data_IF_720492765875
#
_entry.id   IF_720492765875
#
_cell.length_a   1.000
_cell.length_b   1.000
_cell.length_c   1.000
_cell.angle_alpha   90.00
_cell.angle_beta   90.00
_cell.angle_gamma   90.00
#
_symmetry.space_group_name_H-M   'P 1'
#
loop_
_entity.id
_entity.type
_entity.pdbx_description
1 polymer ?
#
# COMPACT_ATOMS: atom_id res chain seq x y z
N UNK A 1 -82.25 -4.56 -52.21
CA UNK A 1 -82.03 -4.34 -51.22
C UNK A 1 -80.20 -4.80 -51.29
N UNK A 2 -79.53 -4.21 -51.94
CA UNK A 2 -78.27 -4.66 -52.41
C UNK A 2 -77.17 -3.79 -52.77
N UNK A 3 -75.76 -4.44 -51.75
CA UNK A 3 -74.64 -3.80 -51.81
C UNK A 3 -74.21 -2.35 -51.20
N UNK A 4 -74.31 -2.30 -49.64
CA UNK A 4 -73.91 -1.48 -48.45
C UNK A 4 -72.96 -2.21 -47.47
N UNK A 5 -73.30 -3.47 -46.84
CA UNK A 5 -72.75 -4.21 -46.47
C UNK A 5 -71.60 -5.06 -46.91
N UNK A 6 -71.33 -5.74 -48.05
CA UNK A 6 -69.82 -5.84 -49.00
C UNK A 6 -68.78 -4.88 -49.02
N UNK A 7 -68.95 -3.62 -48.75
CA UNK A 7 -68.19 -2.67 -49.13
C UNK A 7 -67.78 -2.43 -47.28
N UNK A 8 -68.29 -2.56 -46.46
CA UNK A 8 -67.86 -2.54 -45.16
C UNK A 8 -67.13 -3.85 -44.58
N UNK A 9 -67.60 -4.80 -45.38
CA UNK A 9 -67.17 -6.03 -45.08
C UNK A 9 -65.81 -6.14 -45.89
N UNK A 10 -65.40 -5.40 -46.48
CA UNK A 10 -63.84 -5.17 -47.43
C UNK A 10 -63.58 -4.59 -47.17
N UNK A 11 -63.67 -3.67 -46.08
CA UNK A 11 -63.44 -2.25 -45.31
C UNK A 11 -62.95 -2.69 -43.90
N UNK A 12 -63.70 -3.28 -43.32
CA UNK A 12 -63.06 -4.11 -42.03
C UNK A 12 -61.96 -5.23 -42.29
N UNK A 13 -61.81 -6.13 -43.50
CA UNK A 13 -60.79 -7.10 -43.91
C UNK A 13 -59.16 -6.34 -43.83
N UNK A 14 -59.17 -5.25 -44.66
CA UNK A 14 -58.37 -4.19 -44.79
C UNK A 14 -57.51 -3.44 -43.52
N UNK A 15 -58.59 -3.11 -43.14
CA UNK A 15 -57.71 -2.71 -41.34
C UNK A 15 -57.39 -3.98 -40.61
N UNK A 16 -58.11 -5.02 -40.79
CA UNK A 16 -57.30 -6.47 -39.97
C UNK A 16 -55.81 -6.48 -40.27
N UNK A 17 -55.71 -6.44 -41.82
CA UNK A 17 -54.36 -6.85 -42.43
C UNK A 17 -53.20 -6.03 -42.23
N UNK A 18 -53.86 -4.56 -41.59
CA UNK A 18 -52.98 -3.42 -41.59
C UNK A 18 -52.33 -4.00 -40.06
N UNK A 19 -53.20 -3.94 -39.14
CA UNK A 19 -52.93 -3.92 -37.85
C UNK A 19 -52.31 -5.07 -37.69
N UNK A 20 -51.86 -6.30 -38.29
CA UNK A 20 -51.49 -7.40 -38.06
C UNK A 20 -49.95 -7.28 -38.90
N UNK A 21 -49.64 -6.65 -39.68
CA UNK A 21 -48.42 -6.33 -40.23
C UNK A 21 -47.07 -5.66 -39.32
N UNK A 22 -47.88 -4.74 -38.45
CA UNK A 22 -47.29 -4.12 -37.05
C UNK A 22 -47.12 -5.02 -35.93
N UNK A 23 -47.27 -6.48 -36.19
CA UNK A 23 -47.36 -7.35 -35.44
C UNK A 23 -46.10 -8.29 -35.59
N UNK A 24 -45.36 -8.00 -36.69
CA UNK A 24 -43.68 -8.04 -36.70
C UNK A 24 -43.06 -7.32 -35.82
N UNK A 25 -42.97 -7.77 -34.45
CA UNK A 25 -42.33 -7.48 -33.59
C UNK A 25 -40.72 -8.12 -33.61
N UNK A 26 -39.97 -7.74 -34.37
CA UNK A 26 -38.53 -7.62 -34.53
C UNK A 26 -37.60 -7.27 -33.44
N UNK A 27 -37.98 -7.51 -32.53
CA UNK A 27 -37.43 -7.29 -31.44
C UNK A 27 -36.31 -8.04 -31.00
N UNK A 28 -35.07 -7.20 -31.82
CA UNK A 28 -33.83 -7.43 -31.65
C UNK A 28 -33.62 -7.98 -30.28
N UNK A 29 -33.45 -9.14 -30.05
CA UNK A 29 -32.78 -9.37 -28.45
C UNK A 29 -31.53 -8.20 -28.43
N UNK A 30 -31.63 -7.59 -27.71
CA UNK A 30 -29.97 -6.99 -27.41
C UNK A 30 -29.65 -7.58 -26.29
N UNK A 31 -28.46 -8.51 -26.67
CA UNK A 31 -27.75 -8.72 -25.05
C UNK A 31 -26.38 -8.21 -24.25
N UNK A 32 -26.53 -8.28 -23.04
CA UNK A 32 -25.83 -7.37 -22.03
C UNK A 32 -24.36 -7.30 -22.73
N UNK A 33 -23.46 -5.95 -22.53
CA UNK A 33 -22.42 -5.45 -23.27
C UNK A 33 -21.44 -6.08 -21.97
N UNK A 34 -21.88 -6.60 -20.75
CA UNK A 34 -20.67 -6.58 -19.44
C UNK A 34 -20.07 -7.67 -19.53
N UNK A 35 -19.04 -7.65 -19.99
CA UNK A 35 -17.93 -8.15 -19.59
C UNK A 35 -17.12 -8.24 -18.47
N UNK A 36 -17.53 -7.63 -17.40
CA UNK A 36 -16.77 -7.75 -16.02
C UNK A 36 -17.10 -8.60 -14.73
N UNK A 37 -15.93 -8.71 -14.40
CA UNK A 37 -16.17 -9.74 -13.10
C UNK A 37 -16.85 -9.00 -11.93
N UNK A 38 -17.73 -9.56 -10.88
CA UNK A 38 -18.13 -9.04 -10.17
C UNK A 38 -18.03 -9.65 -8.77
N UNK A 39 -17.53 -10.75 -8.85
CA UNK A 39 -16.83 -11.34 -7.59
C UNK A 39 -16.18 -12.16 -8.23
N UNK A 40 -15.23 -12.50 -6.75
CA UNK A 40 -14.03 -13.67 -7.07
C UNK A 40 -13.64 -14.07 -5.77
N UNK A 41 -13.69 -15.63 -5.53
CA UNK A 41 -13.23 -16.04 -4.14
C UNK A 41 -12.66 -17.27 -4.45
N UNK A 42 -11.72 -17.41 -3.52
CA UNK A 42 -10.99 -19.00 -3.88
C UNK A 42 -11.28 -20.01 -2.11
N UNK A 43 -11.14 -20.99 -2.55
CA UNK A 43 -11.04 -22.01 -0.95
C UNK A 43 -10.43 -21.52 -0.13
N UNK A 44 -10.70 -21.90 1.03
CA UNK A 44 -10.20 -21.83 2.04
C UNK A 44 -8.64 -22.06 2.78
N UNK A 45 -7.77 -20.98 2.66
CA UNK A 45 -6.51 -21.16 2.95
C UNK A 45 -6.16 -21.19 4.41
N UNK A 46 -5.88 -22.71 4.93
CA UNK A 46 -5.62 -22.71 6.29
C UNK A 46 -7.07 -22.56 7.22
N UNK A 47 -8.09 -23.12 6.64
CA UNK A 47 -9.23 -22.59 6.65
C UNK A 47 -9.97 -21.22 7.10
N UNK A 48 -9.27 -20.47 6.82
CA UNK A 48 -9.32 -18.94 6.23
C UNK A 48 -9.94 -18.80 5.13
N UNK A 49 -10.64 -17.69 5.12
CA UNK A 49 -11.22 -16.93 3.70
C UNK A 49 -10.57 -15.67 3.15
N UNK A 50 -9.91 -15.48 2.05
CA UNK A 50 -8.91 -14.66 2.08
C UNK A 50 -9.78 -13.29 1.26
N UNK A 51 -9.98 -12.07 1.31
CA UNK A 51 -10.77 -11.59 0.70
C UNK A 51 -10.10 -10.88 -0.46
N UNK A 52 -10.49 -10.36 -2.28
CA UNK A 52 -9.83 -10.08 -3.24
C UNK A 52 -10.60 -9.19 -3.17
N UNK A 53 -9.58 -8.18 -4.09
CA UNK A 53 -10.45 -6.93 -4.54
C UNK A 53 -10.03 -6.82 -5.85
N UNK A 54 -11.03 -6.23 -7.02
CA UNK A 54 -11.15 -6.32 -8.92
C UNK A 54 -11.09 -5.07 -8.71
N UNK A 55 -9.76 -4.23 -9.21
CA UNK A 55 -10.21 -3.80 -10.04
C UNK A 55 -9.95 -3.37 -11.58
N UNK A 56 -11.59 -2.63 -11.49
CA UNK A 56 -11.99 -2.99 -12.66
C UNK A 56 -11.51 -2.05 -13.99
N UNK A 57 -10.53 -0.96 -13.46
CA UNK A 57 -9.85 -0.23 -14.68
C UNK A 57 -8.82 -1.24 -14.93
N UNK A 58 -7.87 -1.32 -14.72
CA UNK A 58 -6.63 -2.42 -14.96
C UNK A 58 -7.12 -3.73 -15.27
N UNK A 59 -7.86 -4.22 -14.66
CA UNK A 59 -8.72 -5.79 -14.64
C UNK A 59 -7.48 -6.76 -14.06
N UNK A 60 -7.02 -6.22 -12.83
CA UNK A 60 -6.74 -6.81 -11.87
C UNK A 60 -7.11 -7.56 -10.43
N UNK A 61 -7.35 -8.91 -10.32
CA UNK A 61 -7.69 -9.14 -9.01
C UNK A 61 -6.87 -9.55 -8.00
N UNK A 62 -6.78 -9.33 -7.06
CA UNK A 62 -5.25 -9.83 -5.58
C UNK A 62 -6.23 -9.50 -4.46
N UNK A 63 -5.24 -10.55 -3.35
CA UNK A 63 -6.24 -10.37 -2.09
C UNK A 63 -5.23 -8.66 -1.91
N UNK A 64 -6.14 -8.19 -1.00
CA UNK A 64 -5.65 -6.97 -0.21
C UNK A 64 -4.33 -7.52 0.81
N UNK A 65 -5.04 -8.65 1.47
CA UNK A 65 -3.81 -8.97 2.80
C UNK A 65 -3.51 -10.47 2.09
N UNK A 66 -1.77 -10.61 1.78
CA UNK A 66 -0.88 -11.65 1.67
C UNK A 66 -1.13 -12.81 2.40
N UNK A 67 -1.12 -13.84 1.89
CA UNK A 67 -1.70 -15.15 2.43
C UNK A 67 -0.38 -16.08 2.96
N UNK A 68 -0.27 -16.75 4.08
CA UNK A 68 1.09 -17.42 4.31
C UNK A 68 2.13 -17.53 3.81
N UNK A 69 3.39 -17.31 3.91
CA UNK A 69 4.59 -17.93 3.36
C UNK A 69 4.56 -19.38 3.03
N UNK A 70 4.21 -20.03 3.85
CA UNK A 70 3.57 -21.65 3.28
C UNK A 70 2.76 -21.93 2.63
N UNK A 71 2.02 -20.79 2.11
CA UNK A 71 0.46 -21.34 1.56
C UNK A 71 1.07 -22.23 0.14
N UNK A 72 1.76 -21.91 -0.44
CA UNK A 72 2.56 -22.27 -1.59
C UNK A 72 1.67 -23.57 -2.04
N UNK A 73 1.83 -24.61 -0.86
CA UNK A 73 1.47 -26.21 -0.86
C UNK A 73 -0.26 -26.05 -1.17
N UNK A 74 -0.85 -24.90 -0.71
CA UNK A 74 -2.57 -25.22 -0.76
C UNK A 74 -2.51 -24.34 -1.76
N UNK A 75 -2.07 -23.18 -2.75
CA UNK A 75 -2.57 -22.67 -3.14
C UNK A 75 -2.31 -22.95 -4.79
N UNK A 76 -1.22 -24.04 -5.10
CA UNK A 76 -0.82 -24.93 -5.89
C UNK A 76 -1.84 -25.76 -6.92
N UNK A 77 -2.83 -25.48 -5.73
CA UNK A 77 -4.07 -26.67 -6.10
C UNK A 77 -5.53 -26.17 -5.49
N UNK A 78 -5.91 -24.83 -5.71
CA UNK A 78 -6.69 -24.35 -4.85
C UNK A 78 -8.09 -23.82 -5.90
N UNK A 79 -9.05 -24.15 -5.14
CA UNK A 79 -10.97 -23.75 -5.92
C UNK A 79 -10.97 -22.61 -6.41
N UNK A 80 -11.58 -21.95 -7.33
CA UNK A 80 -12.25 -20.49 -7.08
C UNK A 80 -13.64 -21.32 -6.57
N UNK A 81 -14.31 -20.87 -5.50
CA UNK A 81 -15.17 -21.25 -4.71
C UNK A 81 -16.41 -19.64 -5.53
N UNK A 82 -15.97 -18.85 -6.07
CA UNK A 82 -17.09 -17.94 -6.52
C UNK A 82 -16.67 -17.13 -7.77
N UNK A 83 -17.00 -16.78 -8.71
CA UNK A 83 -16.85 -16.14 -9.71
C UNK A 83 -17.99 -15.97 -10.07
N UNK A 84 -18.43 -14.72 -10.23
CA UNK A 84 -19.67 -14.29 -11.00
C UNK A 84 -19.13 -13.10 -11.69
N UNK A 85 -19.40 -13.69 -13.06
CA UNK A 85 -19.58 -12.76 -13.97
C UNK A 85 -20.73 -13.55 -14.83
N UNK A 86 -21.58 -12.16 -15.83
CA UNK A 86 -22.67 -12.48 -16.52
C UNK A 86 -22.42 -13.31 -17.23
N UNK A 87 -21.28 -13.07 -18.60
CA UNK A 87 -20.37 -13.60 -19.61
C UNK A 87 -19.97 -15.32 -19.85
N UNK A 88 -19.11 -15.55 -20.24
CA UNK A 88 -18.32 -16.60 -20.08
C UNK A 88 -17.03 -16.29 -19.64
N UNK A 89 -15.89 -16.72 -19.07
CA UNK A 89 -14.91 -16.74 -18.53
C UNK A 89 -13.71 -17.54 -19.19
N UNK A 90 -13.13 -17.51 -19.43
CA UNK A 90 -11.99 -18.44 -20.29
C UNK A 90 -10.20 -18.26 -19.29
N UNK A 91 -9.93 -19.12 -19.34
CA UNK A 91 -7.90 -19.42 -19.21
C UNK A 91 -7.63 -19.82 -20.26
N UNK A 92 -6.42 -19.09 -21.14
CA UNK A 92 -6.30 -19.47 -22.77
C UNK A 92 -7.62 -19.31 -23.74
N UNK A 93 -7.31 -20.53 -23.56
CA UNK A 93 -8.31 -21.28 -24.88
C UNK A 93 -9.73 -22.15 -23.98
N UNK A 94 -9.10 -22.33 -22.83
CA UNK A 94 -10.22 -23.20 -22.18
C UNK A 94 -11.09 -22.40 -20.91
N UNK A 95 -12.82 -22.98 -21.55
CA UNK A 95 -13.76 -22.10 -20.19
C UNK A 95 -13.43 -22.68 -18.83
N UNK A 96 -13.06 -21.94 -18.16
CA UNK A 96 -12.99 -21.60 -16.98
C UNK A 96 -14.03 -22.64 -15.87
N UNK A 97 -13.94 -23.42 -15.64
CA UNK A 97 -14.73 -24.45 -14.52
C UNK A 97 -14.43 -24.22 -13.22
N UNK A 98 -15.32 -24.09 -12.42
CA UNK A 98 -15.31 -23.75 -10.82
C UNK A 98 -15.21 -25.37 -10.22
N UNK A 99 -15.17 -25.77 -10.74
CA UNK A 99 -14.79 -27.76 -10.18
C UNK A 99 -13.41 -28.43 -10.67
N UNK A 100 -12.46 -27.57 -10.86
CA UNK A 100 -10.94 -27.51 -11.17
C UNK A 100 -10.60 -27.11 -10.50
N UNK A 101 -9.58 -27.12 -9.75
CA UNK A 101 -8.14 -26.80 -8.87
C UNK A 101 -7.16 -26.31 -9.98
N UNK A 102 -6.62 -24.85 -9.58
CA UNK A 102 -5.89 -23.82 -10.28
C UNK A 102 -4.59 -23.96 -9.35
N UNK A 103 -3.64 -24.04 -9.99
CA UNK A 103 -2.14 -23.87 -9.41
C UNK A 103 -1.77 -22.53 -9.64
N UNK A 104 -1.81 -21.64 -8.69
CA UNK A 104 -2.10 -20.28 -8.06
C UNK A 104 -0.12 -19.61 -7.64
N UNK A 105 0.37 -21.05 -7.31
CA UNK A 105 1.04 -20.86 -6.91
C UNK A 105 2.07 -19.67 -6.96
N UNK A 106 2.61 -19.73 -8.47
CA UNK A 106 3.34 -18.60 -9.14
C UNK A 106 2.86 -17.34 -10.09
N UNK A 107 1.28 -17.07 -9.20
CA UNK A 107 1.00 -15.94 -10.17
C UNK A 107 1.48 -14.30 -9.37
N UNK A 108 2.43 -14.08 -8.76
CA UNK A 108 2.97 -12.90 -8.17
C UNK A 108 4.19 -13.02 -9.63
N UNK A 109 4.82 -14.02 -10.29
CA UNK A 109 5.31 -14.04 -11.30
C UNK A 109 4.96 -13.81 -12.74
N UNK A 110 3.97 -15.10 -12.69
CA UNK A 110 3.42 -15.05 -13.65
C UNK A 110 1.37 -14.91 -13.43
N UNK A 111 1.00 -13.95 -13.72
CA UNK A 111 -0.54 -13.80 -13.02
C UNK A 111 -1.23 -14.27 -14.27
N UNK A 112 -2.51 -15.33 -13.46
CA UNK A 112 -3.33 -16.14 -14.31
C UNK A 112 -4.04 -15.29 -15.21
N UNK A 113 -4.17 -15.24 -15.97
CA UNK A 113 -5.41 -14.92 -17.29
C UNK A 113 -6.18 -15.22 -17.32
N UNK A 114 -7.14 -14.34 -17.54
CA UNK A 114 -8.85 -14.11 -17.27
C UNK A 114 -9.22 -13.58 -18.72
N UNK A 115 -9.86 -13.77 -19.69
CA UNK A 115 -10.94 -13.50 -20.68
C UNK A 115 -12.15 -13.80 -20.60
N UNK A 116 -12.63 -12.40 -20.12
CA UNK A 116 -14.55 -12.55 -20.05
C UNK A 116 -14.88 -12.36 -21.25
N UNK A 117 -15.52 -12.70 -21.81
CA UNK A 117 -16.74 -12.54 -22.82
C UNK A 117 -18.65 -12.51 -22.67
N UNK A 118 -18.40 -10.72 -23.13
CA UNK A 118 -20.10 -10.77 -22.31
C UNK A 118 -21.07 -11.39 -23.40
N UNK A 119 -22.32 -11.42 -22.35
CA UNK A 119 -23.44 -12.30 -23.81
C UNK A 119 -23.43 -11.93 -24.88
N UNK A 120 -23.40 -10.49 -25.30
CA UNK A 120 -23.33 -9.90 -26.56
C UNK A 120 -22.57 -11.23 -27.93
N UNK A 121 -21.29 -11.32 -27.37
CA UNK A 121 -20.10 -12.35 -28.26
C UNK A 121 -19.35 -11.10 -28.67
N UNK A 122 -19.65 -9.54 -28.28
CA UNK A 122 -18.88 -9.15 -28.83
C UNK A 122 -17.80 -8.04 -27.97
N UNK A 123 -18.11 -7.75 -26.78
CA UNK A 123 -17.27 -7.39 -25.67
C UNK A 123 -16.57 -8.29 -25.10
N UNK A 124 -15.57 -7.55 -24.86
CA UNK A 124 -14.21 -8.78 -23.93
C UNK A 124 -12.97 -7.73 -22.71
N UNK A 125 -13.16 -8.55 -21.95
CA UNK A 125 -12.67 -7.99 -21.17
C UNK A 125 -11.54 -8.76 -20.37
N UNK A 126 -10.03 -8.44 -20.63
CA UNK A 126 -9.09 -9.15 -19.82
C UNK A 126 -8.67 -9.12 -18.06
N UNK A 127 -8.49 -9.87 -17.64
CA UNK A 127 -8.11 -10.14 -16.21
C UNK A 127 -6.96 -10.99 -16.24
N UNK A 128 -6.13 -10.45 -14.68
CA UNK A 128 -4.94 -10.88 -14.20
C UNK A 128 -5.20 -10.88 -12.54
N UNK A 129 -5.19 -12.68 -12.34
CA UNK A 129 -5.13 -12.49 -11.09
C UNK A 129 -4.22 -12.94 -10.21
N UNK A 130 -3.66 -12.42 -8.97
CA UNK A 130 -2.78 -12.48 -8.69
C UNK A 130 -3.19 -13.00 -7.02
N UNK A 131 -2.39 -13.79 -5.84
CA UNK A 131 -2.21 -14.29 -4.90
C UNK A 131 -1.49 -14.05 -4.26
N UNK A 132 -1.55 -12.89 -3.73
CA UNK A 132 -0.23 -11.92 -3.12
C UNK A 132 0.32 -13.16 -1.65
N UNK A 133 1.46 -13.59 -1.63
CA UNK A 133 2.06 -14.41 -0.56
C UNK A 133 3.07 -13.71 0.27
N UNK A 134 3.64 -13.60 1.53
CA UNK A 134 4.30 -13.04 2.24
C UNK A 134 5.54 -13.29 1.73
N UNK A 135 6.10 -12.15 1.33
CA UNK A 135 7.69 -12.87 0.69
C UNK A 135 8.94 -13.31 1.78
N UNK A 136 8.35 -13.12 2.96
CA UNK A 136 9.32 -13.31 4.06
C UNK A 136 9.20 -15.00 5.16
N UNK A 137 10.12 -15.41 5.09
CA UNK A 137 9.19 -16.71 5.80
C UNK A 137 9.26 -16.09 7.27
N UNK A 138 7.95 -16.20 8.37
CA UNK A 138 8.06 -15.99 9.63
C UNK A 138 8.56 -16.67 10.39
N UNK A 139 9.09 -17.55 10.53
CA UNK A 139 9.76 -18.14 10.82
C UNK A 139 11.53 -18.09 11.12
N UNK A 140 12.55 -17.01 9.73
CA UNK A 140 13.15 -16.88 9.70
C UNK A 140 13.88 -15.88 10.48
N UNK A 141 12.66 -15.03 11.61
CA UNK A 141 13.08 -14.51 12.66
C UNK A 141 13.30 -14.45 14.08
N UNK A 142 14.47 -15.35 13.88
CA UNK A 142 15.08 -15.60 15.16
C UNK A 142 15.54 -14.54 15.97
N UNK A 143 15.14 -14.20 17.18
CA UNK A 143 15.70 -13.34 18.14
C UNK A 143 16.48 -14.43 19.37
N UNK A 144 17.68 -13.95 18.57
CA UNK A 144 19.10 -14.85 19.52
C UNK A 144 19.09 -13.86 21.04
N UNK A 145 19.56 -14.17 21.88
CA UNK A 145 19.55 -13.13 22.91
C UNK A 145 21.08 -13.33 23.03
N UNK A 146 21.39 -11.84 22.93
CA UNK A 146 23.16 -11.76 23.26
C UNK A 146 23.99 -11.88 24.81
N UNK A 147 24.84 -12.63 25.15
CA UNK A 147 25.38 -13.21 26.16
C UNK A 147 25.50 -12.13 26.75
N UNK A 148 25.63 -11.10 26.75
CA UNK A 148 26.28 -9.39 27.41
C UNK A 148 25.73 -8.30 26.92
N UNK A 149 25.14 -7.61 27.65
CA UNK A 149 24.60 -6.17 27.20
C UNK A 149 25.70 -5.40 26.58
N UNK A 150 25.88 -4.40 25.11
CA UNK A 150 27.11 -3.79 24.76
C UNK A 150 26.70 -2.27 25.47
N UNK A 151 25.94 -2.10 26.65
CA UNK A 151 25.69 -0.74 27.27
C UNK A 151 27.04 -1.19 28.57
N UNK A 152 27.86 -0.59 28.78
CA UNK A 152 28.83 -0.88 29.72
C UNK A 152 28.39 -0.45 31.37
N UNK A 153 27.41 0.24 31.45
CA UNK A 153 26.94 1.27 32.50
C UNK A 153 25.36 1.21 32.45
N UNK A 154 24.79 0.47 33.69
CA UNK A 154 23.68 1.09 33.79
C UNK A 154 22.00 0.92 32.58
N UNK A 155 21.06 0.91 32.99
CA UNK A 155 20.33 0.83 32.25
C UNK A 155 20.09 2.26 31.08
N UNK A 156 20.04 1.86 29.80
CA UNK A 156 20.53 2.97 29.01
C UNK A 156 19.19 4.18 29.05
N UNK A 157 18.51 3.73 29.91
CA UNK A 157 16.85 4.53 29.97
C UNK A 157 15.90 4.78 28.25
N UNK A 158 15.82 6.10 27.48
CA UNK A 158 15.45 6.19 26.59
C UNK A 158 16.26 6.05 25.70
N UNK A 159 16.27 4.83 24.20
CA UNK A 159 16.99 4.52 23.01
C UNK A 159 16.83 4.77 22.27
N UNK A 160 17.15 5.34 21.18
CA UNK A 160 16.35 5.46 19.20
C UNK A 160 17.74 4.81 18.95
N UNK A 161 17.72 3.85 17.82
CA UNK A 161 18.52 3.57 16.74
C UNK A 161 17.61 3.83 15.39
N UNK A 162 18.79 4.67 14.78
CA UNK A 162 18.82 4.56 13.23
C UNK A 162 19.55 4.43 12.47
N UNK A 163 19.44 4.19 11.39
CA UNK A 163 20.44 3.32 10.28
C UNK A 163 21.57 4.88 9.49
N UNK A 164 22.44 5.16 9.21
CA UNK A 164 23.55 5.55 9.00
C UNK A 164 24.02 4.83 7.69
N UNK A 165 24.16 5.29 6.15
CA UNK A 165 24.84 4.08 5.42
C UNK A 165 24.99 2.21 5.57
N UNK A 166 25.61 1.59 6.10
CA UNK A 166 26.12 0.64 6.31
C UNK A 166 25.85 0.25 7.72
N UNK A 167 25.73 1.43 8.62
CA UNK A 167 25.55 1.46 10.20
C UNK A 167 24.30 1.74 10.65
N UNK A 168 24.19 0.66 11.78
CA UNK A 168 23.12 1.20 12.97
C UNK A 168 23.85 2.17 14.32
N UNK A 169 23.18 3.24 14.27
CA UNK A 169 23.49 3.80 15.54
C UNK A 169 22.46 3.43 16.48
N UNK A 170 22.72 3.65 17.82
CA UNK A 170 21.90 3.69 18.57
C UNK A 170 22.44 5.08 19.66
N UNK A 171 21.68 5.66 20.07
CA UNK A 171 21.72 7.07 20.97
C UNK A 171 20.90 6.86 21.96
N UNK A 172 21.13 6.89 22.97
CA UNK A 172 20.47 7.35 24.78
C UNK A 172 20.50 8.63 24.70
N UNK A 173 19.78 8.90 26.07
CA UNK A 173 19.66 10.25 26.66
C UNK A 173 21.00 10.76 27.51
N UNK A 174 22.54 10.25 27.00
CA UNK A 174 23.59 10.36 27.54
C UNK A 174 24.15 11.03 25.53
N UNK A 175 24.11 12.33 25.50
CA UNK A 175 24.81 12.91 24.26
C UNK A 175 26.21 13.00 23.91
N UNK A 176 27.29 12.88 25.24
CA UNK A 176 28.20 12.32 24.64
C UNK A 176 29.01 11.34 23.98
N UNK A 177 27.84 10.10 24.36
CA UNK A 177 28.26 8.66 23.65
C UNK A 177 27.26 8.28 22.66
N UNK A 178 27.57 7.29 21.62
CA UNK A 178 26.83 6.52 20.91
C UNK A 178 27.55 5.35 20.85
N UNK A 179 26.82 4.30 20.35
CA UNK A 179 26.74 2.85 20.37
C UNK A 179 26.52 2.75 18.52
N UNK A 180 27.89 1.87 18.27
CA UNK A 180 27.75 1.64 16.66
C UNK A 180 27.70 -0.05 16.24
N UNK A 181 27.02 -0.65 14.99
CA UNK A 181 27.34 -1.75 14.53
C UNK A 181 27.44 -0.92 13.12
N UNK A 182 27.60 -2.65 12.16
CA UNK A 182 27.73 -2.60 10.97
C UNK A 182 26.52 -3.75 10.86
N UNK A 183 25.06 -3.03 9.83
CA UNK A 183 24.42 -3.81 9.48
C UNK A 183 24.19 -5.27 9.19
N UNK A 184 25.08 -5.53 8.67
CA UNK A 184 26.03 -6.90 7.98
C UNK A 184 26.48 -7.44 9.53
N UNK A 185 26.36 -7.33 10.78
CA UNK A 185 26.98 -7.35 11.54
C UNK A 185 26.24 -7.88 13.26
N UNK A 186 25.60 -6.72 13.61
CA UNK A 186 24.75 -6.56 14.52
C UNK A 186 25.01 -7.10 15.79
N UNK A 187 26.01 -7.83 16.29
CA UNK A 187 26.13 -8.58 17.02
C UNK A 187 27.78 -7.81 18.18
N UNK A 188 28.33 -7.20 17.43
CA UNK A 188 29.06 -6.49 18.20
C UNK A 188 29.46 -4.89 17.95
N UNK A 189 29.31 -4.31 19.15
CA UNK A 189 28.71 -2.93 18.93
C UNK A 189 30.07 -2.05 20.00
N UNK A 190 30.14 -0.60 18.95
CA UNK A 190 31.56 -0.41 19.27
C UNK A 190 30.93 1.19 19.82
N UNK A 191 31.54 1.48 21.57
CA UNK A 191 31.49 2.74 21.43
C UNK A 191 32.27 4.04 21.14
N UNK A 192 31.26 4.98 20.54
CA UNK A 192 31.75 6.28 20.38
C UNK A 192 31.50 7.77 20.80
N UNK A 193 32.39 8.50 20.99
CA UNK A 193 32.28 9.64 21.56
C UNK A 193 31.44 10.91 20.37
N UNK A 194 30.58 11.13 21.14
CA UNK A 194 29.60 11.99 20.16
C UNK A 194 29.68 13.85 20.84
N UNK A 195 30.49 14.43 19.67
CA UNK A 195 30.83 15.72 20.13
C UNK A 195 29.46 16.72 19.41
N UNK A 196 29.03 17.86 20.01
CA UNK A 196 28.24 18.68 19.87
C UNK A 196 27.02 18.32 20.10
N UNK A 197 26.67 17.28 20.56
CA UNK A 197 25.21 16.76 20.76
C UNK A 197 24.46 17.43 22.12
N UNK A 198 23.79 18.36 21.68
CA UNK A 198 22.98 19.36 22.71
C UNK A 198 22.37 18.39 23.36
N UNK A 199 22.14 18.53 25.01
CA UNK A 199 21.30 17.64 26.20
C UNK A 199 19.96 18.01 26.08
N UNK A 200 19.43 19.04 25.48
CA UNK A 200 18.00 19.32 25.51
C UNK A 200 17.71 18.34 23.89
N UNK A 201 18.04 17.48 23.46
CA UNK A 201 17.48 17.04 21.96
C UNK A 201 16.17 15.81 22.56
N UNK A 202 15.25 16.46 21.47
CA UNK A 202 13.98 15.01 21.62
C UNK A 202 15.01 13.87 20.88
N UNK A 203 15.06 13.16 21.39
CA UNK A 203 16.11 11.73 21.07
C UNK A 203 15.27 10.99 20.66
N UNK A 204 13.20 10.85 20.48
CA UNK A 204 12.80 10.24 19.36
C UNK A 204 12.64 10.69 18.23
N UNK A 205 13.32 12.00 17.97
CA UNK A 205 12.80 12.62 16.61
C UNK A 205 14.32 12.12 15.87
N UNK A 206 15.27 11.40 15.78
CA UNK A 206 16.56 11.39 14.95
C UNK A 206 16.12 10.30 14.27
N UNK A 207 16.38 11.17 13.06
CA UNK A 207 16.06 10.16 11.66
C UNK A 207 16.93 10.68 10.63
N UNK A 208 17.16 9.77 9.69
CA UNK A 208 18.20 9.93 8.46
C UNK A 208 17.11 10.04 7.51
N UNK A 209 17.84 10.92 6.46
CA UNK A 209 17.94 11.61 5.79
C UNK A 209 18.58 11.93 4.40
N UNK A 210 19.13 11.34 2.76
CA UNK A 210 20.46 11.33 2.28
C UNK A 210 21.85 10.88 2.99
N UNK A 211 21.38 10.15 3.45
CA UNK A 211 22.83 9.38 4.19
C UNK A 211 23.58 10.89 5.17
N UNK A 212 22.19 11.50 6.10
CA UNK A 212 23.30 12.31 7.07
C UNK A 212 21.74 11.84 8.24
N UNK A 213 21.88 12.26 9.50
CA UNK A 213 21.24 12.12 11.00
C UNK A 213 20.46 13.34 11.07
N UNK A 214 19.36 13.84 11.05
CA UNK A 214 18.69 14.78 11.79
C UNK A 214 18.48 14.67 13.25
N UNK A 215 18.09 15.50 14.30
CA UNK A 215 17.73 15.79 15.34
C UNK A 215 16.66 17.38 15.72
N UNK A 216 15.92 16.86 16.34
CA UNK A 216 15.21 18.04 17.08
C UNK A 216 15.36 18.27 18.23
N UNK A 217 15.48 19.68 18.51
CA UNK A 217 15.74 19.98 19.84
C UNK A 217 14.71 20.72 20.90
N UNK A 218 14.44 20.74 22.12
CA UNK A 218 13.32 21.28 22.75
C UNK A 218 13.19 22.69 22.62
N UNK A 219 14.49 23.41 22.17
CA UNK A 219 14.20 24.91 21.83
C UNK A 219 13.61 24.90 20.09
N UNK A 220 13.32 24.05 18.72
CA UNK A 220 13.28 23.87 17.95
C UNK A 220 14.05 24.26 16.74
N UNK A 221 15.39 24.00 17.43
CA UNK A 221 16.65 23.77 16.45
C UNK A 221 16.88 22.16 16.29
N UNK A 222 17.58 22.39 14.83
CA UNK A 222 17.20 21.25 14.28
C UNK A 222 18.96 21.19 14.08
N UNK A 223 19.87 20.25 14.00
CA UNK A 223 21.29 19.46 14.57
C UNK A 223 21.29 18.23 13.11
N UNK A 224 22.25 18.63 12.32
CA UNK A 224 22.80 17.06 11.75
C UNK A 224 24.32 16.78 11.86
N UNK A 225 24.17 15.58 11.54
CA UNK A 225 25.81 15.06 11.35
C UNK A 225 25.87 14.04 10.21
N UNK A 226 26.64 13.73 9.12
CA UNK A 226 26.91 12.89 8.15
C UNK A 226 28.02 11.72 8.78
N UNK A 227 28.77 12.23 10.19
CA UNK A 227 29.02 10.37 10.53
C UNK A 227 28.59 9.91 11.51
N UNK A 228 27.45 10.61 12.38
CA UNK A 228 27.15 10.14 13.15
C UNK A 228 27.52 10.56 14.72
N UNK A 229 28.45 10.81 14.94
CA UNK A 229 29.26 11.23 16.05
C UNK A 229 29.73 13.18 15.96
N UNK A 230 29.60 13.78 14.89
CA UNK A 230 29.69 15.07 14.73
C UNK A 230 28.77 15.82 14.21
N UNK A 231 27.90 16.48 15.42
CA UNK A 231 27.03 17.22 15.36
C UNK A 231 27.14 18.29 14.86
N UNK A 232 26.37 19.36 14.02
CA UNK A 232 26.31 20.77 13.78
C UNK A 232 24.86 21.50 13.29
N UNK A 233 24.65 22.54 13.85
CA UNK A 233 23.35 23.53 13.71
C UNK A 233 23.00 23.64 12.35
N UNK A 234 22.07 22.96 12.08
CA UNK A 234 21.53 23.34 10.34
C UNK A 234 20.70 24.87 10.97
N UNK A 235 21.30 25.86 10.44
CA UNK A 235 20.78 27.02 10.70
C UNK A 235 19.80 27.31 9.13
N UNK A 236 19.54 26.49 8.22
CA UNK A 236 18.65 26.88 7.10
C UNK A 236 16.80 26.51 7.56
N UNK A 237 17.11 25.20 8.56
CA UNK A 237 16.55 24.56 9.36
C UNK A 237 15.72 24.65 11.03
N UNK A 238 16.65 25.12 11.39
CA UNK A 238 16.72 25.89 12.87
C UNK A 238 15.52 27.21 12.80
N UNK A 239 15.07 27.45 14.39
CA UNK A 239 14.21 28.36 14.30
C UNK A 239 12.82 28.47 13.45
N UNK A 240 12.34 27.67 13.03
CA UNK A 240 10.93 27.77 12.11
C UNK A 240 10.01 27.20 12.88
N UNK A 241 10.23 27.35 14.43
CA UNK A 241 9.08 26.51 14.81
C UNK A 241 8.65 25.19 14.25
N UNK A 242 9.65 24.49 14.72
CA UNK A 242 9.24 23.02 13.95
C UNK A 242 9.39 22.34 15.87
N UNK A 243 7.98 21.41 15.73
CA UNK A 243 7.84 20.90 17.21
C UNK A 243 8.49 19.24 16.85
N UNK A 244 8.30 18.76 16.18
CA UNK A 244 8.45 17.52 15.87
C UNK A 244 8.79 16.91 14.46
N UNK A 245 9.34 15.97 13.89
CA UNK A 245 9.77 15.31 12.75
C UNK A 245 8.59 14.08 12.66
N UNK A 246 7.92 14.08 11.53
CA UNK A 246 7.12 12.80 11.21
C UNK A 246 7.66 11.66 10.43
N UNK A 247 7.87 12.05 9.28
CA UNK A 247 8.94 10.89 8.59
C UNK A 247 10.02 12.13 7.36
N UNK A 248 10.63 10.95 7.03
CA UNK A 248 11.54 11.34 5.77
C UNK A 248 11.33 10.48 4.71
N UNK A 249 11.29 11.53 3.43
CA UNK A 249 10.50 11.19 2.28
C UNK A 249 12.39 10.60 1.59
N UNK A 250 12.01 10.74 0.24
CA UNK A 250 13.32 10.79 -0.70
C UNK A 250 13.74 12.11 -1.16
N UNK A 251 13.19 13.13 -0.82
CA UNK A 251 13.13 14.48 -1.53
C UNK A 251 12.92 15.34 -0.57
N UNK A 252 12.18 15.06 0.99
CA UNK A 252 12.09 16.05 1.94
C UNK A 252 11.88 15.23 3.33
N UNK A 253 12.18 16.07 4.47
CA UNK A 253 11.71 15.80 5.95
C UNK A 253 10.67 16.55 5.90
N UNK A 254 9.81 15.67 6.63
CA UNK A 254 8.07 16.14 7.29
C UNK A 254 7.87 16.48 8.36
N UNK A 255 7.55 16.94 9.17
CA UNK A 255 6.95 17.38 10.69
C UNK A 255 5.71 18.15 10.97
N UNK A 256 6.05 18.73 12.15
CA UNK A 256 4.79 19.68 12.81
C UNK A 256 5.41 20.90 13.15
N UNK A 257 4.56 22.10 12.54
CA UNK A 257 5.61 23.39 12.83
C UNK A 257 4.54 24.19 14.03
N UNK A 258 4.42 25.41 14.98
CA UNK A 258 3.88 26.06 15.34
C UNK A 258 3.48 27.28 14.43
N UNK A 259 2.51 27.82 14.04
CA UNK A 259 1.97 29.40 13.45
C UNK A 259 2.63 30.13 14.36
N UNK A 260 1.86 31.43 14.01
CA UNK A 260 1.92 32.64 14.74
C UNK A 260 1.11 32.51 16.09
N UNK A 261 0.01 31.92 15.32
CA UNK A 261 -1.35 31.85 16.55
C UNK A 261 -0.94 30.54 17.78
N UNK A 262 0.18 29.90 17.21
CA UNK A 262 0.43 29.11 18.47
C UNK A 262 -0.82 27.56 17.84
N UNK A 263 -1.00 27.62 16.75
CA UNK A 263 -1.83 26.42 15.77
C UNK A 263 -0.72 25.42 15.25
N UNK A 264 -0.49 24.00 15.28
CA UNK A 264 0.30 23.24 14.97
C UNK A 264 -0.49 22.53 13.51
N UNK A 265 0.54 22.92 12.65
CA UNK A 265 0.53 22.39 11.57
C UNK A 265 1.27 21.78 10.48
N UNK A 266 1.14 20.81 9.66
CA UNK A 266 2.05 19.66 9.03
C UNK A 266 3.32 20.72 7.96
N UNK A 267 4.06 20.11 8.05
CA UNK A 267 5.13 21.03 7.22
C UNK A 267 6.34 20.29 6.02
N UNK A 268 6.55 20.77 5.20
CA UNK A 268 7.56 19.70 4.18
C UNK A 268 8.57 20.67 4.19
N UNK A 269 9.80 20.27 4.08
CA UNK A 269 11.00 20.94 4.01
C UNK A 269 11.34 21.11 2.19
N UNK A 270 11.33 21.74 1.64
CA UNK A 270 11.90 21.49 0.04
C UNK A 270 13.54 20.92 -0.27
N UNK A 271 13.25 20.94 -1.23
CA UNK A 271 14.26 19.62 -2.06
C UNK A 271 16.08 19.97 -1.19
N UNK A 272 15.95 21.27 -1.40
CA UNK A 272 17.64 21.71 -0.88
C UNK A 272 17.23 21.69 0.30
N UNK A 273 16.54 21.87 2.03
CA UNK A 273 16.61 22.15 2.94
C UNK A 273 16.66 23.09 3.17
N UNK A 274 16.22 24.27 2.66
CA UNK A 274 16.25 25.43 2.46
C UNK A 274 15.32 26.18 3.41
N UNK A 275 13.96 25.57 3.69
CA UNK A 275 12.84 26.16 4.04
C UNK A 275 11.94 25.01 4.14
N UNK A 276 11.17 25.28 5.68
CA UNK A 276 9.71 24.56 5.56
C UNK A 276 7.96 24.99 4.81
N UNK A 277 7.92 24.46 4.40
CA UNK A 277 6.45 24.14 3.50
C UNK A 277 5.35 24.45 4.39
N UNK A 278 4.65 25.50 4.58
CA UNK A 278 3.49 25.03 5.68
C UNK A 278 1.65 24.50 4.91
N UNK A 279 1.68 23.74 5.49
CA UNK A 279 0.26 22.56 4.71
C UNK A 279 -0.68 23.05 5.84
N UNK A 280 -1.52 21.93 5.86
CA UNK A 280 -3.26 21.67 6.58
C UNK A 280 -2.57 21.69 8.59
N UNK A 281 -3.61 21.83 9.01
CA UNK A 281 -3.48 21.89 10.62
C UNK A 281 -3.55 20.31 11.18
N UNK A 282 -3.11 20.18 12.42
CA UNK A 282 -2.75 18.63 12.61
C UNK A 282 -3.98 18.41 13.21
N UNK A 283 -4.58 17.45 13.31
CA UNK A 283 -5.96 17.02 14.08
C UNK A 283 -5.67 17.01 15.72
N UNK A 284 -6.45 17.02 16.30
CA UNK A 284 -6.37 16.92 17.96
C UNK A 284 -5.70 15.51 18.32
N UNK A 285 -6.34 14.71 17.58
CA UNK A 285 -6.07 13.02 17.79
C UNK A 285 -4.51 12.35 17.16
N UNK A 286 -3.72 13.73 16.44
CA UNK A 286 -2.51 12.89 15.71
C UNK A 286 -1.51 13.34 17.13
N UNK A 287 -0.62 12.23 16.95
CA UNK A 287 0.41 12.19 17.81
C UNK A 287 1.45 12.96 17.14
N UNK A 288 2.17 14.12 18.07
CA UNK A 288 3.00 15.06 18.45
C UNK A 288 4.42 14.80 18.64
N UNK A 289 4.73 13.55 19.25
CA UNK A 289 5.73 12.78 20.18
C UNK A 289 5.66 11.62 19.74
N UNK A 290 7.16 10.78 19.64
CA UNK A 290 7.41 9.33 20.01
C UNK A 290 7.07 9.00 18.12
N UNK A 291 7.46 9.79 16.98
CA UNK A 291 6.50 9.34 15.85
C UNK A 291 7.69 8.71 15.59
N UNK A 292 7.66 6.96 15.25
CA UNK A 292 8.34 6.37 14.13
C UNK A 292 8.45 6.22 12.47
N UNK A 293 9.50 6.37 11.64
CA UNK A 293 8.87 5.95 10.41
C UNK A 293 10.54 5.12 9.79
N UNK A 294 10.20 4.89 8.45
CA UNK A 294 11.42 4.52 8.03
C UNK A 294 11.15 4.11 6.18
N UNK A 295 11.60 4.50 5.52
CA UNK A 295 11.82 4.60 3.94
C UNK A 295 12.55 3.26 3.46
N UNK A 296 11.57 2.62 2.65
CA UNK A 296 12.23 1.38 2.19
C UNK A 296 12.18 1.59 0.59
N UNK A 297 13.12 1.15 0.10
CA UNK A 297 13.13 0.90 -1.74
C UNK A 297 12.18 -0.30 -2.39
N UNK A 298 11.05 -0.04 -2.54
CA UNK A 298 10.68 -1.44 -3.10
C UNK A 298 11.10 -1.70 -4.58
N UNK A 299 11.53 -3.26 -4.60
CA UNK A 299 11.87 -3.00 -5.95
C UNK A 299 11.02 -3.03 -6.88
N UNK A 300 10.41 -1.87 -7.88
CA UNK A 300 10.00 -1.65 -8.94
C UNK A 300 11.23 -1.55 -10.15
#
# INVERSE_FOLDING_TARGET
MRIKLLLVIVSLFFVSFVIISCLESDGTIEYSSDDTIHAFELDSIYGKIYPFTIDQINGTIYNIDSVPFTADTIINKILITRLDALGYVFTGDTILTLSDSLDLSKTMEQPLKLKVFAPNNVDTKDYTVEVRIHKQDPDSLVWTKMTSSFFAEGEPGKQKSVILGESIFVYTSNTAEAYYTLLSNGREWTKVKVDNLPANIKLSSILAFRDELYVLTEDNKVYSSGDGTSWNENSALSGNDVEAFVASFPDAITGIKKDEKGILKFCVTNADLSRWETGREVPETFLTENISSTVYKTKT
#
